data_IF_306021513990
#
_entry.id   IF_306021513990
#
_cell.length_a   1.000
_cell.length_b   1.000
_cell.length_c   1.000
_cell.angle_alpha   90.00
_cell.angle_beta   90.00
_cell.angle_gamma   90.00
#
_symmetry.space_group_name_H-M   'P 1'
#
loop_
_entity.id
_entity.type
_entity.pdbx_description
1 polymer ?
#
# COMPACT_ATOMS: atom_id res chain seq x y z
N UNK A 1 9.51 -0.73 -4.63
CA UNK A 1 10.67 -1.59 -3.46
C UNK A 1 10.14 -1.11 -2.05
N UNK A 2 11.00 -0.13 -1.72
CA UNK A 2 10.88 0.19 -0.71
C UNK A 2 9.81 0.75 0.08
N UNK A 3 8.94 0.99 -0.52
CA UNK A 3 8.07 1.69 -0.21
C UNK A 3 6.82 0.74 0.79
N UNK A 4 6.79 -0.90 -0.36
CA UNK A 4 6.18 -2.11 -0.06
C UNK A 4 6.71 -2.41 1.45
N UNK A 5 8.09 -2.57 1.56
CA UNK A 5 8.97 -2.99 2.55
C UNK A 5 8.61 -2.30 3.89
N UNK A 6 8.72 -0.82 3.94
CA UNK A 6 7.92 0.11 4.98
C UNK A 6 6.76 -0.34 5.13
N UNK A 7 5.63 -0.57 4.33
CA UNK A 7 4.37 -1.03 4.97
C UNK A 7 4.18 -2.33 5.66
N UNK A 8 5.32 -3.29 5.28
CA UNK A 8 5.59 -4.67 5.67
C UNK A 8 5.60 -4.78 7.57
N UNK A 9 5.45 -3.79 7.92
CA UNK A 9 5.30 -3.56 9.48
C UNK A 9 4.02 -4.46 10.18
N UNK A 10 3.45 -4.58 9.91
CA UNK A 10 2.12 -5.48 10.48
C UNK A 10 1.41 -6.37 9.10
N UNK A 11 1.31 -7.50 10.33
CA UNK A 11 0.51 -9.11 9.54
C UNK A 11 -0.88 -8.27 8.74
N UNK A 12 -0.28 -9.39 7.65
CA UNK A 12 -1.14 -8.90 6.37
C UNK A 12 -1.76 -7.82 5.48
N UNK A 13 -1.02 -6.62 5.63
CA UNK A 13 -1.18 -5.24 5.27
C UNK A 13 -0.30 -5.60 3.79
N UNK A 14 1.22 -6.08 4.02
CA UNK A 14 2.11 -6.00 2.56
C UNK A 14 1.26 -6.58 1.40
N UNK A 15 0.70 -7.64 1.66
CA UNK A 15 0.26 -8.76 1.27
C UNK A 15 -1.36 -8.55 0.76
N UNK A 16 -1.70 -7.52 1.45
CA UNK A 16 -3.53 -7.46 0.73
C UNK A 16 -3.29 -6.51 0.29
N UNK A 17 -2.37 -5.55 0.23
CA UNK A 17 -2.59 -4.44 -0.85
C UNK A 17 -2.08 -5.06 -2.19
N UNK A 18 -1.05 -6.30 -2.09
CA UNK A 18 -0.32 -6.21 -3.33
C UNK A 18 -1.37 -7.13 -3.88
N UNK A 19 -2.28 -8.13 -2.96
CA UNK A 19 -3.21 -8.58 -3.92
C UNK A 19 -3.94 -7.93 -4.68
N UNK A 20 -4.43 -7.03 -3.91
CA UNK A 20 -5.50 -6.12 -4.46
C UNK A 20 -5.27 -4.78 -5.63
N UNK A 21 -3.74 -5.15 -5.98
CA UNK A 21 -3.13 -4.64 -7.24
C UNK A 21 -2.76 -5.35 -8.20
N UNK A 22 -2.23 -6.84 -7.58
CA UNK A 22 -2.23 -7.77 -8.79
C UNK A 22 -3.87 -8.13 -9.35
N UNK A 23 -4.59 -8.54 -8.47
CA UNK A 23 -6.27 -8.61 -8.92
C UNK A 23 -6.64 -7.18 -9.69
N UNK A 24 -6.74 -6.32 -9.79
CA UNK A 24 -6.62 -5.12 -10.28
C UNK A 24 -6.44 -4.66 -11.42
N UNK A 25 -4.44 -5.09 -11.62
CA UNK A 25 -3.95 -5.21 -13.02
C UNK A 25 -4.18 -6.64 -13.70
N UNK A 26 -4.90 -7.78 -12.98
CA UNK A 26 -5.46 -8.75 -13.66
C UNK A 26 -6.61 -8.37 -14.40
N UNK A 27 -7.45 -7.66 -13.49
CA UNK A 27 -9.06 -7.44 -14.60
C UNK A 27 -8.53 -6.03 -15.61
N UNK A 28 -7.55 -5.39 -15.47
CA UNK A 28 -7.81 -3.99 -16.49
C UNK A 28 -6.90 -5.02 -17.62
N UNK A 29 -5.86 -6.31 -17.55
CA UNK A 29 -6.02 -6.80 -18.75
C UNK A 29 -6.67 -7.53 -19.57
N UNK A 30 -7.73 -7.70 -19.31
CA UNK A 30 -8.81 -8.34 -19.55
C UNK A 30 -9.67 -7.46 -20.48
N UNK A 31 -9.67 -6.29 -20.06
CA UNK A 31 -10.27 -4.96 -20.92
C UNK A 31 -9.85 -5.19 -21.94
N UNK A 32 -10.84 -5.04 -22.97
CA UNK A 32 -10.87 -5.08 -24.33
C UNK A 32 -9.84 -3.72 -25.10
N UNK A 33 -9.86 -2.86 -24.63
CA UNK A 33 -8.96 -1.58 -24.92
C UNK A 33 -7.85 -1.80 -24.64
N UNK A 34 -7.37 -2.58 -23.91
CA UNK A 34 -5.94 -3.66 -22.96
C UNK A 34 -5.36 -4.37 -23.47
N UNK A 35 -6.33 -5.48 -24.06
CA UNK A 35 -5.86 -6.93 -24.20
C UNK A 35 -4.71 -8.10 -24.17
N UNK A 36 -3.89 -7.64 -23.10
CA UNK A 36 -3.04 -8.07 -22.52
C UNK A 36 -3.01 -9.39 -21.81
N UNK A 37 -3.85 -10.59 -22.22
CA UNK A 37 -3.78 -12.11 -21.94
C UNK A 37 -2.03 -12.82 -21.24
N UNK A 38 -1.25 -12.30 -21.75
CA UNK A 38 -0.66 -13.06 -21.18
C UNK A 38 0.02 -12.43 -19.55
N UNK A 39 0.15 -10.97 -18.85
CA UNK A 39 -0.04 -10.30 -18.02
C UNK A 39 -1.03 -10.76 -16.99
N UNK A 40 -2.63 -11.04 -17.75
CA UNK A 40 -3.74 -11.68 -17.23
C UNK A 40 -3.28 -12.98 -16.60
N UNK A 41 -2.74 -13.94 -17.23
CA UNK A 41 -2.37 -15.30 -17.00
C UNK A 41 -0.89 -15.29 -15.46
N UNK A 42 0.08 -14.34 -15.52
CA UNK A 42 1.04 -14.12 -14.45
C UNK A 42 0.42 -13.63 -13.28
N UNK A 43 -0.92 -12.23 -13.53
CA UNK A 43 -1.38 -11.88 -12.41
C UNK A 43 -2.24 -12.87 -11.78
N UNK A 44 -3.05 -13.60 -12.77
CA UNK A 44 -3.66 -14.76 -11.76
C UNK A 44 -3.02 -15.71 -10.93
N UNK A 45 -1.47 -16.23 -11.58
CA UNK A 45 -0.77 -17.19 -10.83
C UNK A 45 0.05 -16.21 -9.87
N UNK A 46 0.14 -15.16 -9.76
CA UNK A 46 0.57 -14.62 -7.94
C UNK A 46 -0.96 -13.96 -7.33
N UNK A 47 -1.70 -14.00 -7.94
CA UNK A 47 -3.07 -14.06 -7.17
C UNK A 47 -3.22 -14.94 -6.32
N UNK A 48 -3.08 -16.29 -6.75
CA UNK A 48 -3.28 -17.57 -6.31
C UNK A 48 -2.43 -17.58 -5.59
N UNK A 49 -0.79 -17.49 -5.24
CA UNK A 49 0.02 -17.40 -4.47
C UNK A 49 0.01 -16.36 -3.30
N UNK A 50 -0.49 -15.40 -3.15
CA UNK A 50 -0.72 -14.37 -2.07
C UNK A 50 -1.72 -14.52 -1.73
N UNK A 51 -3.36 -15.74 -2.02
CA UNK A 51 -3.79 -15.33 -1.56
C UNK A 51 -3.60 -17.26 -0.21
N UNK A 52 -2.75 -17.89 -0.81
CA UNK A 52 -2.17 -19.00 0.02
C UNK A 52 -1.36 -18.22 1.09
N UNK A 53 -0.96 -17.29 0.72
CA UNK A 53 -0.15 -16.54 1.79
C UNK A 53 -0.72 -16.23 2.53
N UNK A 54 -1.35 -14.84 1.99
CA UNK A 54 -2.37 -14.31 3.16
C UNK A 54 -2.91 -15.33 4.17
N UNK A 55 -3.65 -16.56 3.91
CA UNK A 55 -4.47 -17.38 4.91
C UNK A 55 -3.38 -17.39 6.02
N UNK A 56 -1.75 -17.90 5.87
CA UNK A 56 -1.24 -18.08 7.07
C UNK A 56 -0.47 -16.60 7.57
N UNK A 57 -0.72 -15.30 6.72
CA UNK A 57 -0.31 -14.44 6.89
C UNK A 57 -1.31 -13.08 8.10
N UNK A 58 -2.57 -13.81 7.60
CA UNK A 58 -3.46 -13.06 8.45
C UNK A 58 -3.71 -12.87 9.73
N UNK A 59 -3.97 -12.34 10.68
CA UNK A 59 -3.78 -11.85 12.20
C UNK A 59 -4.37 -12.84 12.86
N UNK A 60 -3.14 -13.53 13.86
CA UNK A 60 -2.43 -13.95 14.39
C UNK A 60 -1.31 -14.44 13.03
N UNK A 61 -0.52 -13.76 12.35
CA UNK A 61 0.54 -14.40 11.77
C UNK A 61 1.46 -15.48 12.10
N UNK A 62 1.35 -16.14 11.10
CA UNK A 62 2.33 -17.93 11.22
C UNK A 62 3.49 -17.70 10.55
N UNK A 63 3.35 -17.17 9.55
CA UNK A 63 4.65 -16.65 8.46
C UNK A 63 4.62 -15.15 8.46
N UNK A 64 5.89 -14.62 8.15
CA UNK A 64 5.70 -13.23 7.71
C UNK A 64 6.51 -13.02 6.48
N UNK A 65 6.30 -12.23 5.44
CA UNK A 65 6.94 -11.92 4.51
C UNK A 65 8.27 -11.75 4.30
N UNK A 66 8.58 -11.13 5.63
CA UNK A 66 10.23 -10.29 5.87
C UNK A 66 10.41 -9.78 4.69
N UNK A 67 11.63 -9.20 4.68
CA UNK A 67 12.24 -7.87 3.84
C UNK A 67 12.56 -8.76 2.31
N UNK A 68 13.00 -10.22 2.54
CA UNK A 68 12.89 -10.57 0.83
C UNK A 68 11.45 -10.69 -0.08
N UNK A 69 10.17 -11.18 1.17
CA UNK A 69 9.14 -11.09 0.14
C UNK A 69 8.19 -9.91 0.00
N UNK A 70 8.23 -8.71 0.81
CA UNK A 70 7.75 -7.17 0.52
C UNK A 70 8.70 -6.58 -0.23
N UNK A 71 9.79 -6.76 -0.86
CA UNK A 71 10.71 -6.42 -1.50
C UNK A 71 10.23 -7.39 -2.92
N UNK A 72 10.14 -8.37 -2.96
CA UNK A 72 10.02 -9.30 -4.29
C UNK A 72 8.58 -8.31 -4.24
N UNK A 73 7.63 -8.50 -3.85
CA UNK A 73 6.00 -7.69 -3.44
C UNK A 73 6.23 -6.49 -4.66
N UNK A 74 7.24 -5.21 -3.95
CA UNK A 74 6.78 -4.29 -4.31
C UNK A 74 7.53 -4.20 -5.83
N UNK A 75 8.66 -5.41 -6.13
CA UNK A 75 9.72 -5.31 -7.24
C UNK A 75 8.33 -5.72 -8.25
N UNK A 76 7.80 -7.08 -8.25
CA UNK A 76 6.80 -7.23 -9.51
C UNK A 76 5.87 -6.33 -9.40
N UNK A 77 5.19 -5.70 -8.28
CA UNK A 77 4.33 -4.60 -8.80
C UNK A 77 5.06 -3.48 -9.79
N UNK A 78 6.23 -3.11 -9.82
CA UNK A 78 6.54 -1.99 -10.58
C UNK A 78 7.01 -2.91 -12.06
N UNK A 79 7.32 -4.25 -11.96
CA UNK A 79 7.60 -4.73 -13.52
C UNK A 79 6.09 -5.03 -14.13
N UNK A 80 5.14 -5.28 -13.58
CA UNK A 80 4.22 -5.13 -13.90
C UNK A 80 3.73 -4.21 -14.44
N UNK A 81 3.60 -3.16 -13.75
CA UNK A 81 3.44 -1.44 -13.91
C UNK A 81 4.38 -1.01 -15.14
N UNK A 82 5.18 -1.33 -15.42
CA UNK A 82 5.81 -1.20 -16.55
C UNK A 82 5.86 -2.00 -17.96
N UNK A 83 5.62 -3.31 -17.67
CA UNK A 83 5.65 -3.94 -18.87
C UNK A 83 3.77 -4.04 -18.94
N UNK A 84 3.10 -3.38 -18.68
CA UNK A 84 1.49 -3.59 -18.51
C UNK A 84 1.46 -2.28 -19.77
N UNK A 85 2.55 -1.32 -19.65
CA UNK A 85 2.32 -0.26 -20.53
C UNK A 85 1.38 0.84 -20.09
N UNK A 86 -0.24 1.13 -20.18
CA UNK A 86 -1.04 1.90 -19.54
C UNK A 86 -1.68 1.83 -18.06
N UNK A 87 -0.70 1.10 -17.82
CA UNK A 87 -1.45 0.48 -16.14
C UNK A 87 -0.52 1.18 -15.03
N UNK A 88 0.80 2.17 -15.15
CA UNK A 88 1.77 3.20 -14.34
C UNK A 88 0.19 3.99 -13.85
N UNK A 89 -0.32 4.74 -14.17
CA UNK A 89 -1.59 5.27 -13.12
C UNK A 89 -2.24 4.19 -12.46
N UNK A 90 -2.98 3.30 -12.70
CA UNK A 90 -3.85 2.41 -11.71
C UNK A 90 -3.00 1.74 -10.65
N UNK A 91 -1.34 1.15 -11.05
CA UNK A 91 -0.42 0.46 -9.99
C UNK A 91 -0.43 2.12 -9.39
N UNK A 92 0.09 2.74 -9.30
CA UNK A 92 0.36 4.02 -8.60
C UNK A 92 -0.61 4.71 -7.71
N UNK A 93 -1.99 4.61 -8.52
CA UNK A 93 -3.45 4.38 -7.17
C UNK A 93 -3.74 3.62 -6.18
N UNK A 94 -3.28 2.50 -6.61
CA UNK A 94 -3.53 1.50 -5.55
C UNK A 94 -2.34 1.26 -4.59
N UNK A 95 -1.28 1.51 -5.40
CA UNK A 95 -0.12 2.22 -4.29
C UNK A 95 0.53 3.51 -3.28
N UNK A 96 -0.86 3.85 -3.24
CA UNK A 96 -0.85 4.99 -2.86
C UNK A 96 -1.05 5.30 -1.29
N UNK A 97 -1.29 4.13 -0.79
CA UNK A 97 -0.77 4.53 0.84
C UNK A 97 0.62 4.02 0.70
N UNK A 98 0.86 2.84 0.48
CA UNK A 98 2.72 2.91 0.49
C UNK A 98 3.64 4.18 0.37
N UNK A 99 3.50 4.74 -0.74
CA UNK A 99 4.02 5.49 -1.80
C UNK A 99 3.63 6.94 -0.59
N UNK A 100 2.76 7.47 -0.38
CA UNK A 100 2.55 8.62 0.15
C UNK A 100 2.91 8.24 2.00
N UNK A 101 2.77 7.41 2.06
CA UNK A 101 3.35 6.76 3.84
C UNK A 101 4.58 6.95 3.92
N UNK A 102 5.43 6.56 2.72
CA UNK A 102 6.83 6.07 2.06
C UNK A 102 7.36 8.06 2.63
N UNK A 103 7.04 8.28 1.55
CA UNK A 103 7.20 9.81 1.24
C UNK A 103 7.19 10.81 2.35
N UNK A 104 5.86 10.70 3.54
CA UNK A 104 5.86 11.73 4.99
C UNK A 104 6.72 11.09 5.59
N UNK A 105 6.92 9.93 6.01
CA UNK A 105 8.44 9.48 6.80
C UNK A 105 9.70 10.21 6.39
N UNK A 106 9.55 10.14 5.19
CA UNK A 106 11.24 10.37 4.32
C UNK A 106 10.91 11.94 4.56
N UNK A 107 10.17 13.01 4.41
CA UNK A 107 9.99 14.20 4.68
C UNK A 107 10.11 14.68 6.46
N UNK A 108 9.41 14.02 7.04
CA UNK A 108 9.20 14.07 8.82
C UNK A 108 11.02 14.07 9.29
N UNK A 109 12.05 12.82 8.61
CA UNK A 109 13.38 12.38 8.46
C UNK A 109 14.40 13.67 7.92
N UNK A 110 13.89 14.25 7.08
CA UNK A 110 14.95 15.20 6.16
C UNK A 110 14.45 16.54 7.35
N UNK A 111 13.05 16.73 7.93
CA UNK A 111 13.03 17.77 8.52
C UNK A 111 13.62 17.90 10.05
N UNK A 112 13.81 16.61 10.43
CA UNK A 112 14.36 16.27 11.66
C UNK A 112 16.08 15.95 11.95
N UNK A 113 16.68 15.90 10.93
CA UNK A 113 17.88 15.87 10.51
C UNK A 113 18.26 14.62 10.81
N UNK A 114 17.47 13.60 10.92
CA UNK A 114 17.60 12.22 11.08
C UNK A 114 18.32 11.10 10.01
N UNK A 115 18.63 10.02 10.30
CA UNK A 115 19.35 9.27 9.17
C UNK A 115 17.84 8.74 8.56
N UNK A 116 18.19 8.26 7.19
CA UNK A 116 17.06 7.91 6.21
C UNK A 116 17.30 6.47 6.54
N UNK A 117 18.02 5.70 6.56
CA UNK A 117 18.45 4.20 7.01
C UNK A 117 17.85 3.36 8.43
N UNK A 118 17.32 3.90 9.22
CA UNK A 118 17.41 3.55 10.80
C UNK A 118 15.56 3.10 10.73
N UNK A 119 15.50 2.31 11.69
CA UNK A 119 14.08 1.76 11.28
C UNK A 119 13.18 2.81 11.97
N UNK A 120 11.91 2.81 11.05
CA UNK A 120 10.90 4.05 11.59
C UNK A 120 9.62 3.55 12.46
N UNK A 121 9.08 3.99 13.09
CA UNK A 121 8.12 3.64 14.23
C UNK A 121 7.14 4.46 13.11
N UNK A 122 7.14 5.17 12.82
CA UNK A 122 6.09 6.55 12.19
C UNK A 122 5.53 6.57 11.14
N UNK A 123 5.45 5.32 10.33
CA UNK A 123 4.62 4.81 9.39
C UNK A 123 3.29 5.04 9.82
N UNK A 124 2.26 5.22 8.85
CA UNK A 124 0.86 4.92 9.36
C UNK A 124 0.47 4.27 10.07
N UNK A 125 0.52 2.64 9.73
CA UNK A 125 0.07 1.56 10.51
C UNK A 125 0.43 1.28 12.31
N UNK A 126 2.37 2.54 12.28
CA UNK A 126 2.16 2.35 13.57
C UNK A 126 1.67 3.00 14.26
N UNK A 127 1.36 4.50 13.97
CA UNK A 127 0.66 6.18 14.24
C UNK A 127 -0.87 5.08 14.88
N UNK A 128 -1.27 4.26 13.91
CA UNK A 128 -2.73 4.08 14.14
C UNK A 128 -2.95 3.00 15.47
N UNK A 129 -1.25 2.09 15.73
CA UNK A 129 -1.27 1.27 16.79
C UNK A 129 -1.68 2.07 17.94
N UNK A 130 -0.66 3.47 17.98
CA UNK A 130 -0.62 4.27 18.97
C UNK A 130 -1.98 4.77 19.87
N UNK A 131 -2.85 4.97 18.78
CA UNK A 131 -3.87 5.59 18.73
C UNK A 131 -4.92 4.57 19.35
N UNK A 132 -4.67 3.77 19.64
CA UNK A 132 -5.40 2.47 20.22
C UNK A 132 -6.00 1.44 19.31
N UNK A 133 -6.22 1.44 17.84
CA UNK A 133 -6.70 0.53 16.55
C UNK A 133 -5.83 -0.76 17.15
N UNK A 134 -6.59 -1.73 17.13
CA UNK A 134 -6.14 -2.89 16.95
C UNK A 134 -5.51 -3.31 15.48
N UNK A 135 -4.77 -4.79 14.96
CA UNK A 135 -3.99 -4.70 14.09
C UNK A 135 -4.84 -5.25 13.09
N UNK A 136 -6.13 -6.10 13.36
CA UNK A 136 -7.55 -6.59 12.20
C UNK A 136 -8.14 -5.02 11.74
N UNK A 137 -8.23 -3.77 13.07
CA UNK A 137 -8.81 -2.62 12.14
C UNK A 137 -8.12 -2.29 11.47
N UNK A 138 -6.56 -2.12 11.20
CA UNK A 138 -5.50 -1.49 10.42
C UNK A 138 -5.49 -2.40 9.29
N UNK A 139 -5.59 -3.53 9.33
CA UNK A 139 -4.92 -4.48 8.12
C UNK A 139 -6.93 -3.81 7.19
N UNK A 140 -8.39 -3.96 8.01
CA UNK A 140 -9.63 -3.62 7.02
C UNK A 140 -9.28 -2.23 6.70
N UNK A 141 -8.41 -1.63 7.22
CA UNK A 141 -8.44 0.00 6.71
C UNK A 141 -7.75 0.19 5.16
N UNK A 142 -6.69 -0.58 5.70
CA UNK A 142 -5.75 -0.84 4.10
C UNK A 142 -6.35 -1.81 3.34
N UNK A 143 -7.29 -2.92 3.81
CA UNK A 143 -8.32 -3.74 2.10
C UNK A 143 -9.09 -3.14 1.34
N UNK A 144 -9.86 -2.08 2.72
CA UNK A 144 -10.83 -1.64 2.14
C UNK A 144 -11.23 -0.03 1.35
N UNK A 145 -9.59 0.65 1.52
CA UNK A 145 -9.02 1.85 1.19
C UNK A 145 -8.90 1.68 0.01
N UNK A 146 -7.40 0.32 -0.04
CA UNK A 146 -6.99 0.06 -1.64
C UNK A 146 -7.99 -0.57 -2.36
N UNK A 147 -8.68 -1.48 -2.03
CA UNK A 147 -10.38 -1.70 -2.63
C UNK A 147 -11.08 -0.63 -3.55
N UNK A 148 -11.47 0.55 -2.67
CA UNK A 148 -11.86 1.11 -3.18
C UNK A 148 -11.21 1.99 -4.32
N UNK A 149 -10.28 2.43 -3.91
CA UNK A 149 -9.23 2.56 -4.94
C UNK A 149 -9.08 1.88 -6.60
N UNK A 150 -8.80 0.85 -6.11
CA UNK A 150 -8.95 -0.07 -7.14
C UNK A 150 -9.59 -0.09 -8.38
N UNK A 151 -10.99 -0.44 -7.37
CA UNK A 151 -12.35 -0.42 -8.30
C UNK A 151 -12.68 1.27 -9.20
N UNK A 152 -12.30 2.39 -8.75
CA UNK A 152 -12.11 3.35 -8.61
C UNK A 152 -10.94 3.67 -10.73
N UNK A 153 -9.96 2.87 -9.97
CA UNK A 153 -8.97 2.61 -10.84
C UNK A 153 -9.08 2.50 -12.09
N UNK A 154 -10.09 0.95 -12.39
CA UNK A 154 -10.61 0.55 -13.38
C UNK A 154 -11.89 1.23 -14.23
N UNK A 155 -12.47 1.61 -13.44
CA UNK A 155 -14.09 2.63 -13.74
C UNK A 155 -13.52 3.79 -14.59
N UNK A 156 -12.36 4.37 -13.98
CA UNK A 156 -12.10 6.10 -14.40
C UNK A 156 -11.14 6.22 -15.97
N UNK A 157 -11.20 7.29 -16.64
CA UNK A 157 -10.34 6.99 -17.99
C UNK A 157 -9.26 8.63 -16.90
N UNK A 158 -7.99 8.55 -18.05
CA UNK A 158 -7.10 9.14 -17.09
C UNK A 158 -7.10 10.36 -16.49
N UNK A 159 -8.00 11.76 -16.57
CA UNK A 159 -8.17 12.54 -15.71
C UNK A 159 -9.07 12.16 -15.01
N UNK A 160 -10.15 11.37 -14.48
CA UNK A 160 -10.15 11.13 -13.61
C UNK A 160 -9.36 10.05 -12.57
N UNK A 161 -8.77 9.09 -13.03
CA UNK A 161 -7.66 9.04 -12.16
C UNK A 161 -6.35 9.69 -11.51
N UNK A 162 -6.06 11.00 -12.17
CA UNK A 162 -5.42 11.95 -12.23
C UNK A 162 -6.21 12.70 -10.57
N UNK A 163 -6.93 12.54 -11.08
CA UNK A 163 -8.07 13.53 -10.12
C UNK A 163 -8.15 13.02 -8.60
N UNK A 164 -8.45 11.47 -8.67
CA UNK A 164 -8.95 10.92 -7.72
C UNK A 164 -6.95 10.45 -6.66
N UNK A 165 -6.69 10.22 -7.38
CA UNK A 165 -4.78 10.34 -7.00
C UNK A 165 -4.67 11.63 -5.83
N UNK A 166 -4.82 12.84 -6.71
CA UNK A 166 -4.91 14.42 -5.83
C UNK A 166 -5.17 14.37 -4.45
N UNK A 167 -7.02 14.12 -4.75
CA UNK A 167 -7.71 13.60 -4.01
C UNK A 167 -7.72 13.09 -2.77
N UNK A 168 -7.13 11.90 -2.80
CA UNK A 168 -7.15 10.79 -1.84
C UNK A 168 -5.07 11.20 -1.66
N UNK A 169 -4.11 11.75 -2.03
CA UNK A 169 -3.26 11.97 -1.57
C UNK A 169 -3.62 13.32 -0.40
N UNK A 170 -4.52 14.26 -0.64
CA UNK A 170 -4.80 14.96 0.00
C UNK A 170 -5.39 14.27 1.70
N UNK A 171 -6.97 13.58 1.25
CA UNK A 171 -6.88 13.18 2.14
C UNK A 171 -6.16 12.00 2.76
N UNK A 172 -5.04 11.33 2.62
CA UNK A 172 -3.77 10.88 3.69
C UNK A 172 -3.03 11.99 4.34
N UNK A 173 -2.72 12.78 3.47
CA UNK A 173 -1.42 13.46 4.01
C UNK A 173 -2.24 14.48 5.20
N UNK A 174 -3.63 14.58 4.77
CA UNK A 174 -4.43 15.13 6.47
C UNK A 174 -4.66 14.17 7.35
N UNK A 175 -5.13 13.26 6.86
CA UNK A 175 -4.73 12.27 8.02
C UNK A 175 -3.79 11.93 9.21
N UNK A 176 -2.58 11.56 8.41
CA UNK A 176 -0.96 11.67 8.68
C UNK A 176 -0.69 12.34 9.54
N UNK A 177 -1.12 14.28 8.92
CA UNK A 177 -1.06 15.43 9.86
C UNK A 177 -1.78 15.54 11.13
N UNK A 178 -2.90 14.86 11.25
CA UNK A 178 -3.55 14.76 12.43
C UNK A 178 -3.60 13.76 13.32
N UNK A 179 -3.49 12.28 12.73
CA UNK A 179 -2.56 11.53 13.51
C UNK A 179 -1.14 12.18 14.36
N UNK A 180 -0.13 12.62 13.51
CA UNK A 180 0.95 13.26 13.77
C UNK A 180 0.97 14.35 15.03
N UNK A 181 0.02 15.18 15.40
CA UNK A 181 -0.63 15.86 15.94
C UNK A 181 -0.96 14.98 17.45
N UNK A 182 -1.48 14.45 17.23
CA UNK A 182 -2.68 13.59 18.19
C UNK A 182 -1.33 12.61 19.01
N UNK A 183 -0.80 11.90 18.33
CA UNK A 183 0.44 11.20 18.80
C UNK A 183 1.55 12.28 19.80
N UNK A 184 2.11 13.07 19.27
CA UNK A 184 2.46 13.70 20.01
C UNK A 184 1.94 14.46 21.21
N UNK A 185 0.81 14.78 21.28
CA UNK A 185 -0.18 15.40 22.56
C UNK A 185 -0.29 14.22 23.73
N UNK A 186 -0.32 13.26 22.92
CA UNK A 186 -0.40 11.58 24.42
C UNK A 186 1.25 11.28 24.73
N UNK A 187 2.00 12.18 24.39
CA UNK A 187 3.57 11.44 24.84
C UNK A 187 3.85 12.68 25.68
N UNK A 188 3.53 14.16 25.67
CA UNK A 188 3.45 15.25 26.33
C UNK A 188 3.16 15.34 27.77
N UNK A 189 1.69 14.15 27.51
CA UNK A 189 0.87 13.60 28.69
C UNK A 189 1.31 13.00 29.56
N UNK A 190 2.26 12.12 29.57
CA UNK A 190 2.76 11.12 29.83
C UNK A 190 4.52 11.31 30.41
N UNK A 191 4.61 12.52 30.05
CA UNK A 191 6.14 12.90 30.56
C UNK A 191 6.06 14.46 31.40
#
# INVERSE_FOLDING_TARGET
MNAMNWVDGMDGVSGVITLVAIITIFFLSLKPEVNQPPIGIVTAALAGSLVAFLIYNYNPARIMAGTSGSMFMGFILAVLAIFAGAKIATTLMVLAIPIIDALWVLGERIYLKKSIFEADQRHLHFRLLKIGWSVRKIFLFYFLTTSVIAVLALRMRSIGKIATMLIFALFLVLILLYLARKVSSENEKYN
#
